data_IF_886830712004
#
_entry.id   IF_886830712004
#
_cell.length_a   1.000
_cell.length_b   1.000
_cell.length_c   1.000
_cell.angle_alpha   90.00
_cell.angle_beta   90.00
_cell.angle_gamma   90.00
#
_symmetry.space_group_name_H-M   'P 1'
#
loop_
_entity.id
_entity.type
_entity.pdbx_description
1 polymer ?
#
# COMPACT_ATOMS: atom_id res chain seq x y z
N UNK A 1 28.09 20.64 22.06
CA UNK A 1 28.67 20.18 20.46
C UNK A 1 27.58 18.92 20.41
N UNK A 2 26.36 18.92 20.10
CA UNK A 2 25.11 17.72 19.74
C UNK A 2 25.52 17.48 18.57
N UNK A 3 26.40 16.27 18.57
CA UNK A 3 26.07 15.67 17.26
C UNK A 3 25.06 15.05 17.11
N UNK A 4 24.32 15.90 15.68
CA UNK A 4 22.93 15.18 15.62
C UNK A 4 23.51 13.77 14.48
N UNK A 5 23.67 12.73 15.25
CA UNK A 5 23.01 11.63 13.83
C UNK A 5 22.09 11.85 13.30
N UNK A 6 22.25 12.19 12.27
CA UNK A 6 21.02 12.33 10.87
C UNK A 6 21.27 10.37 10.82
N UNK A 7 19.93 10.20 11.43
CA UNK A 7 20.01 8.48 10.98
C UNK A 7 20.00 8.69 9.42
N UNK A 8 20.66 8.17 8.68
CA UNK A 8 20.45 8.15 6.96
C UNK A 8 19.56 6.76 7.28
N UNK A 9 17.98 7.41 6.58
CA UNK A 9 16.86 6.12 6.45
C UNK A 9 17.26 6.08 4.97
N UNK A 10 18.03 4.96 4.99
CA UNK A 10 18.50 4.11 3.86
C UNK A 10 17.34 3.65 3.08
N UNK A 11 17.03 3.39 2.27
CA UNK A 11 15.88 2.90 1.02
C UNK A 11 16.40 1.17 1.39
N UNK A 12 15.49 0.64 2.04
CA UNK A 12 15.46 -0.84 2.47
C UNK A 12 14.95 -1.97 1.33
N UNK A 13 15.86 -2.63 0.80
CA UNK A 13 15.21 -3.49 -0.04
C UNK A 13 14.76 -2.80 -1.18
N UNK A 14 13.76 -3.26 -2.27
CA UNK A 14 12.99 -2.48 -3.39
C UNK A 14 13.97 -2.23 -4.49
N UNK A 15 14.88 -3.47 -4.45
CA UNK A 15 15.96 -3.40 -5.60
C UNK A 15 15.78 -3.17 -7.25
N UNK A 16 14.41 -3.95 -7.11
CA UNK A 16 13.63 -4.29 -8.47
C UNK A 16 13.07 -2.79 -9.04
N UNK A 17 12.36 -2.35 -7.69
CA UNK A 17 11.42 -1.04 -8.21
C UNK A 17 12.30 -0.05 -8.44
N UNK A 18 13.27 0.09 -7.66
CA UNK A 18 14.95 0.96 -7.66
C UNK A 18 15.45 1.25 -9.27
N UNK A 19 15.59 -0.30 -9.41
CA UNK A 19 15.73 -0.75 -10.81
C UNK A 19 15.19 0.13 -12.17
N UNK A 20 13.49 -0.06 -11.69
CA UNK A 20 12.43 -0.04 -12.58
C UNK A 20 12.48 1.75 -12.83
N UNK A 21 12.82 2.55 -12.19
CA UNK A 21 12.42 3.94 -11.89
C UNK A 21 13.77 4.55 -12.85
N UNK A 22 15.27 3.79 -12.52
CA UNK A 22 16.74 4.45 -13.10
C UNK A 22 16.03 4.14 -14.41
N UNK A 23 15.79 2.79 -14.48
CA UNK A 23 15.83 2.57 -16.13
C UNK A 23 14.90 3.52 -16.93
N UNK A 24 13.58 4.11 -16.07
CA UNK A 24 12.39 5.04 -16.81
C UNK A 24 12.98 6.51 -16.94
N UNK A 25 14.75 6.73 -15.67
CA UNK A 25 15.10 7.65 -15.88
C UNK A 25 16.15 7.96 -17.48
N UNK A 26 16.71 6.95 -17.05
CA UNK A 26 17.80 6.82 -18.33
C UNK A 26 17.17 6.61 -19.83
N UNK A 27 15.86 6.37 -19.70
CA UNK A 27 15.35 5.86 -21.38
C UNK A 27 15.40 6.79 -22.43
N UNK A 28 15.67 6.90 -23.67
CA UNK A 28 15.56 7.91 -24.53
C UNK A 28 14.25 8.55 -25.07
N UNK A 29 13.18 8.21 -24.13
CA UNK A 29 11.92 8.71 -24.50
C UNK A 29 11.31 9.35 -23.17
N UNK A 30 10.27 9.97 -23.34
CA UNK A 30 8.84 10.18 -21.91
C UNK A 30 8.91 8.81 -21.65
N UNK A 31 8.39 8.90 -20.19
CA UNK A 31 7.99 7.81 -19.58
C UNK A 31 6.89 7.94 -18.68
N UNK A 32 5.84 7.23 -18.43
CA UNK A 32 4.86 7.56 -17.65
C UNK A 32 4.83 6.48 -16.61
N UNK A 33 5.34 6.64 -15.38
CA UNK A 33 5.08 5.20 -13.92
C UNK A 33 4.13 5.59 -13.08
N UNK A 34 3.40 4.48 -12.68
CA UNK A 34 2.54 4.46 -11.78
C UNK A 34 2.84 3.56 -10.87
N UNK A 35 2.83 4.20 -9.60
CA UNK A 35 3.08 3.46 -8.29
C UNK A 35 2.03 3.39 -7.70
N UNK A 36 1.76 2.26 -7.04
CA UNK A 36 0.23 2.18 -6.42
C UNK A 36 0.59 0.59 -5.08
N UNK A 37 -0.17 0.76 -3.98
CA UNK A 37 0.15 0.38 -3.25
C UNK A 37 -0.51 0.71 -1.70
N UNK A 38 -0.50 -0.39 -1.09
CA UNK A 38 -1.25 -0.46 0.41
C UNK A 38 -0.61 1.39 1.00
N UNK A 39 -1.38 2.01 1.45
CA UNK A 39 -1.00 2.76 2.66
C UNK A 39 0.22 2.63 3.44
N UNK A 40 1.24 3.44 3.10
CA UNK A 40 2.25 3.25 4.39
C UNK A 40 3.35 2.03 4.11
N UNK A 41 3.52 1.64 2.50
CA UNK A 41 4.29 0.53 2.40
C UNK A 41 5.47 1.55 2.17
N UNK A 42 5.74 3.15 1.69
CA UNK A 42 6.82 3.50 1.49
C UNK A 42 6.79 4.17 0.04
N UNK A 43 5.23 3.82 -0.91
CA UNK A 43 5.39 4.47 -1.82
C UNK A 43 6.56 5.93 -2.55
N UNK A 44 6.05 6.86 -1.49
CA UNK A 44 6.55 8.31 -1.43
C UNK A 44 8.11 8.14 -1.28
N UNK A 45 8.59 7.68 -0.11
CA UNK A 45 10.11 7.16 0.32
C UNK A 45 10.93 6.79 -0.83
N UNK A 46 10.14 5.71 -1.53
CA UNK A 46 10.93 4.77 -2.76
C UNK A 46 11.43 5.98 -4.09
N UNK A 47 10.03 6.64 -4.44
CA UNK A 47 10.28 7.87 -5.32
C UNK A 47 11.29 8.47 -4.72
N UNK A 48 11.27 9.01 -3.48
CA UNK A 48 12.32 10.24 -3.33
C UNK A 48 13.43 10.07 -2.74
N UNK A 49 13.79 8.71 -2.30
CA UNK A 49 15.10 8.21 -2.11
C UNK A 49 16.17 7.60 -3.29
N UNK A 50 14.95 7.25 -4.75
CA UNK A 50 15.70 6.89 -5.73
C UNK A 50 16.20 8.22 -6.44
N UNK A 51 15.24 9.27 -6.21
CA UNK A 51 16.63 10.76 -6.86
C UNK A 51 16.56 11.76 -6.20
N UNK A 52 16.72 11.28 -5.10
CA UNK A 52 17.39 12.24 -4.09
C UNK A 52 16.73 13.66 -4.11
N UNK A 53 15.69 13.26 -4.03
CA UNK A 53 14.81 14.87 -3.52
C UNK A 53 14.53 15.36 -4.72
N UNK A 54 15.45 15.59 -5.84
CA UNK A 54 15.70 16.14 -7.30
C UNK A 54 14.52 16.08 -8.35
N UNK A 55 13.75 16.62 -8.37
CA UNK A 55 12.11 16.68 -8.85
C UNK A 55 12.33 18.22 -9.92
N UNK A 56 12.13 18.15 -11.22
CA UNK A 56 11.62 19.38 -11.81
C UNK A 56 10.11 19.88 -11.50
N UNK A 57 9.62 18.94 -10.63
CA UNK A 57 8.12 19.68 -10.53
C UNK A 57 7.51 18.47 -9.35
N UNK A 58 7.25 18.46 -8.46
CA UNK A 58 6.62 17.81 -7.25
C UNK A 58 5.53 18.28 -7.01
N UNK A 59 4.26 17.53 -6.55
CA UNK A 59 3.20 17.78 -5.98
C UNK A 59 2.31 16.90 -5.29
N UNK A 60 1.85 17.50 -4.22
CA UNK A 60 0.71 15.93 -3.62
C UNK A 60 -0.86 16.63 -3.49
N UNK A 61 -1.51 15.87 -4.07
CA UNK A 61 -2.97 15.76 -3.72
C UNK A 61 -3.52 16.36 -2.24
N UNK A 62 -4.27 17.30 -2.16
CA UNK A 62 -5.12 17.29 -0.67
C UNK A 62 -6.29 16.65 -0.36
N UNK A 63 -6.27 15.51 0.66
CA UNK A 63 -7.38 14.97 0.80
C UNK A 63 -8.56 15.91 1.27
N UNK A 64 -9.62 15.28 0.70
CA UNK A 64 -10.97 15.84 0.83
C UNK A 64 -10.80 17.64 0.05
N UNK A 65 -9.68 18.03 -0.38
CA UNK A 65 -10.19 19.60 -0.73
C UNK A 65 -10.90 19.79 -1.92
N UNK A 66 -11.74 20.81 -2.12
CA UNK A 66 -12.60 21.18 -3.31
C UNK A 66 -11.68 21.62 -4.45
N UNK A 67 -11.94 21.68 -6.00
CA UNK A 67 -10.85 21.92 -7.12
C UNK A 67 -10.71 22.73 -6.96
N UNK A 68 -10.70 24.25 -6.43
CA UNK A 68 -10.35 25.25 -6.11
C UNK A 68 -9.15 25.44 -5.41
N UNK A 69 -9.17 24.81 -4.42
CA UNK A 69 -8.37 24.58 -3.44
C UNK A 69 -7.20 23.35 -3.82
N UNK A 70 -7.35 22.38 -4.81
CA UNK A 70 -6.58 21.90 -5.32
C UNK A 70 -5.54 22.41 -6.53
N UNK A 71 -6.29 23.37 -7.10
CA UNK A 71 -5.86 24.30 -8.76
C UNK A 71 -4.62 25.07 -7.47
N UNK A 72 -5.07 25.54 -6.43
CA UNK A 72 -4.62 26.98 -5.73
C UNK A 72 -3.30 26.16 -5.48
N UNK A 73 -2.75 24.99 -4.55
CA UNK A 73 -1.93 24.17 -3.88
C UNK A 73 -0.92 23.88 -5.23
N UNK A 74 -1.78 23.23 -6.49
CA UNK A 74 -1.24 22.98 -7.97
C UNK A 74 -0.14 23.94 -7.83
N UNK A 75 -1.02 25.41 -8.37
CA UNK A 75 -0.24 26.41 -8.95
C UNK A 75 1.16 27.25 -7.46
N UNK A 76 1.21 26.73 -6.46
CA UNK A 76 1.93 26.96 -5.48
C UNK A 76 3.24 26.17 -5.49
N UNK A 77 3.11 24.86 -5.58
CA UNK A 77 3.88 23.82 -6.29
C UNK A 77 4.63 24.01 -7.64
N UNK A 78 4.21 24.97 -8.81
CA UNK A 78 4.73 25.76 -9.64
C UNK A 78 5.54 26.95 -9.34
N UNK A 79 5.23 27.23 -8.39
CA UNK A 79 6.21 28.55 -7.71
C UNK A 79 7.31 27.76 -6.91
N UNK A 80 6.86 26.83 -6.39
CA UNK A 80 8.39 25.93 -5.12
C UNK A 80 8.76 25.38 -6.18
N UNK A 81 8.69 25.10 -7.36
CA UNK A 81 9.62 24.60 -8.55
C UNK A 81 10.04 25.82 -9.62
N UNK A 82 9.91 27.06 -8.84
CA UNK A 82 11.03 27.95 -9.42
C UNK A 82 9.89 28.93 -10.71
N UNK A 83 8.78 28.56 -10.79
CA UNK A 83 7.68 29.26 -11.54
C UNK A 83 8.06 31.04 -11.41
N UNK A 84 8.14 31.99 -11.60
CA UNK A 84 8.64 33.50 -11.08
C UNK A 84 6.59 33.66 -11.18
N UNK A 85 5.92 33.33 -12.51
CA UNK A 85 4.64 34.21 -12.29
C UNK A 85 3.94 33.20 -13.28
N UNK A 86 2.19 33.02 -12.58
CA UNK A 86 1.23 32.39 -13.14
C UNK A 86 -0.19 32.96 -13.03
N UNK A 87 -1.10 32.90 -13.24
CA UNK A 87 -2.35 32.91 -12.61
C UNK A 87 -2.65 31.72 -12.46
N UNK A 88 -3.68 32.52 -11.45
CA UNK A 88 -4.29 30.78 -10.78
C UNK A 88 -5.51 30.43 -11.58
N UNK A 89 -4.98 28.60 -12.12
CA UNK A 89 -5.66 28.13 -12.98
C UNK A 89 -7.16 27.89 -12.39
N UNK A 90 -8.22 27.92 -13.26
CA UNK A 90 -9.63 27.66 -13.09
C UNK A 90 -9.66 25.99 -13.49
N UNK A 91 -9.30 25.45 -14.34
CA UNK A 91 -9.32 23.96 -14.82
C UNK A 91 -7.77 23.46 -14.81
N UNK A 92 -8.03 22.01 -14.58
CA UNK A 92 -6.88 21.33 -14.64
C UNK A 92 -6.30 20.96 -16.25
N UNK A 93 -6.81 21.57 -17.00
CA UNK A 93 -6.30 22.15 -18.75
C UNK A 93 -5.45 23.10 -18.18
N UNK A 94 -5.59 24.03 -17.84
CA UNK A 94 -5.17 25.27 -17.20
C UNK A 94 -4.00 25.19 -16.82
N UNK A 95 -3.94 24.40 -15.52
CA UNK A 95 -3.10 24.32 -14.61
C UNK A 95 -1.72 22.80 -15.94
N UNK A 96 -2.34 22.11 -16.25
CA UNK A 96 -0.97 21.53 -16.82
C UNK A 96 -0.95 21.72 -18.04
N UNK A 97 -1.21 22.87 -18.76
CA UNK A 97 -0.63 23.91 -19.24
C UNK A 97 0.51 24.87 -18.99
N UNK A 98 -0.01 25.48 -17.73
CA UNK A 98 1.34 25.39 -17.10
C UNK A 98 2.45 25.40 -16.62
N UNK A 99 2.30 23.81 -16.15
CA UNK A 99 3.00 22.89 -15.56
C UNK A 99 4.09 22.83 -17.01
N UNK A 100 3.26 22.25 -18.82
CA UNK A 100 3.77 22.10 -19.61
C UNK A 100 4.78 23.47 -20.28
N UNK A 101 4.17 24.77 -20.31
CA UNK A 101 5.20 25.84 -20.50
C UNK A 101 6.45 25.78 -19.38
N UNK A 102 6.26 25.69 -18.33
CA UNK A 102 7.26 25.66 -17.21
C UNK A 102 8.11 24.92 -17.44
N UNK A 103 8.05 23.51 -17.90
CA UNK A 103 8.33 21.98 -18.44
C UNK A 103 9.72 22.70 -19.05
N UNK A 104 8.90 23.21 -20.04
CA UNK A 104 9.43 23.75 -21.51
C UNK A 104 10.77 24.92 -21.49
N UNK A 105 10.30 25.47 -20.36
CA UNK A 105 11.77 26.56 -20.01
C UNK A 105 12.75 26.29 -19.31
N UNK A 106 13.11 24.75 -18.88
CA UNK A 106 13.68 24.43 -18.06
C UNK A 106 15.01 24.13 -18.79
N UNK A 107 16.12 23.60 -18.72
CA UNK A 107 17.16 23.96 -19.21
C UNK A 107 17.19 22.21 -19.68
N UNK A 108 17.61 21.48 -20.98
CA UNK A 108 17.96 20.65 -21.17
C UNK A 108 18.46 19.25 -20.62
N UNK A 109 17.72 18.26 -20.32
CA UNK A 109 17.58 17.17 -19.31
C UNK A 109 16.71 16.35 -19.49
N UNK A 110 16.51 14.83 -18.32
CA UNK A 110 15.55 14.65 -18.16
C UNK A 110 14.89 15.19 -16.88
N UNK A 111 13.30 15.91 -16.84
CA UNK A 111 12.46 16.35 -15.83
C UNK A 111 11.92 15.29 -15.75
N UNK A 112 11.86 15.32 -14.30
CA UNK A 112 11.24 14.37 -13.43
C UNK A 112 9.96 15.16 -12.76
N UNK A 113 8.80 14.70 -13.19
CA UNK A 113 7.45 15.01 -12.68
C UNK A 113 6.91 14.04 -11.51
N UNK A 114 6.79 14.20 -10.58
CA UNK A 114 6.58 13.81 -9.35
C UNK A 114 5.11 14.47 -8.77
N UNK A 115 3.89 13.15 -9.11
CA UNK A 115 2.55 13.93 -8.22
C UNK A 115 2.36 12.24 -7.63
N UNK A 116 1.98 12.94 -6.49
CA UNK A 116 1.43 12.26 -5.18
C UNK A 116 0.25 12.18 -4.65
N UNK A 117 -0.15 11.30 -4.35
CA UNK A 117 -1.61 10.73 -3.90
C UNK A 117 -2.77 11.69 -4.80
N UNK A 118 -2.62 11.44 -6.86
CA UNK A 118 -3.06 11.76 -7.73
C UNK A 118 -4.94 11.77 -7.19
N UNK A 119 -5.55 10.77 -6.85
CA UNK A 119 -6.73 10.05 -6.44
C UNK A 119 -7.66 11.39 -5.99
N UNK A 120 -6.68 11.85 -5.27
CA UNK A 120 -7.39 13.05 -4.21
C UNK A 120 -7.51 14.25 -5.15
N UNK A 121 -6.82 14.34 -6.38
CA UNK A 121 -6.83 15.23 -6.86
C UNK A 121 -8.55 15.19 -8.24
N UNK A 122 -8.72 14.47 -8.62
CA UNK A 122 -9.95 13.91 -8.83
C UNK A 122 -11.41 14.09 -8.50
N UNK A 123 -11.26 14.98 -8.36
CA UNK A 123 -12.80 15.51 -7.33
C UNK A 123 -14.18 15.37 -8.18
N UNK A 124 -15.50 15.50 -7.55
CA UNK A 124 -16.24 15.53 -8.65
C UNK A 124 -16.58 16.44 -10.20
N UNK A 125 -16.54 15.97 -10.77
CA UNK A 125 -17.01 17.10 -12.29
C UNK A 125 -15.99 17.75 -12.80
N UNK A 126 -14.40 17.88 -11.76
CA UNK A 126 -12.91 18.12 -12.23
C UNK A 126 -12.46 17.87 -13.69
N UNK A 127 -12.63 17.13 -14.40
CA UNK A 127 -12.08 16.54 -15.34
C UNK A 127 -10.71 16.52 -15.37
N UNK A 128 -10.71 15.69 -14.11
CA UNK A 128 -8.90 15.93 -14.22
C UNK A 128 -8.44 14.60 -14.69
N UNK A 129 -8.93 12.92 -14.49
CA UNK A 129 -8.07 12.78 -15.48
C UNK A 129 -7.90 12.59 -17.08
N UNK A 130 -9.01 13.44 -17.78
CA UNK A 130 -9.00 14.34 -18.89
C UNK A 130 -8.13 14.99 -19.51
N UNK A 131 -8.14 15.87 -18.20
CA UNK A 131 -6.82 17.09 -18.22
C UNK A 131 -5.21 15.90 -18.40
N UNK A 132 -5.28 15.35 -17.52
CA UNK A 132 -3.70 14.66 -17.38
C UNK A 132 -3.60 13.35 -18.39
N UNK A 133 -4.54 13.02 -19.25
CA UNK A 133 -5.07 12.41 -20.73
C UNK A 133 -4.27 13.09 -21.74
N UNK A 134 -5.03 14.49 -22.00
CA UNK A 134 -4.96 15.10 -22.73
C UNK A 134 -3.45 16.06 -22.81
N UNK A 135 -3.10 16.40 -21.41
CA UNK A 135 -1.23 16.54 -20.71
C UNK A 135 -0.50 15.68 -21.60
N UNK A 136 -0.56 14.39 -21.27
CA UNK A 136 -0.20 13.17 -21.42
C UNK A 136 0.47 13.18 -22.85
N UNK A 137 -1.12 12.71 -23.66
CA UNK A 137 -0.99 12.29 -25.45
C UNK A 137 -1.07 13.97 -25.81
N UNK A 138 -0.93 14.88 -25.71
CA UNK A 138 -0.88 16.00 -26.13
C UNK A 138 0.37 16.49 -26.36
N UNK A 139 1.17 16.51 -25.52
CA UNK A 139 2.29 16.88 -25.25
C UNK A 139 3.63 16.42 -24.76
N UNK A 140 3.45 15.71 -23.73
CA UNK A 140 4.39 15.34 -22.38
C UNK A 140 4.80 13.52 -23.86
N UNK A 141 4.11 12.81 -24.78
CA UNK A 141 4.86 11.76 -25.64
C UNK A 141 5.28 12.29 -26.55
N UNK A 142 5.08 13.86 -27.14
CA UNK A 142 5.99 14.22 -28.51
C UNK A 142 7.43 14.71 -27.66
N UNK A 143 7.24 14.94 -26.52
CA UNK A 143 9.00 15.00 -25.81
C UNK A 143 9.59 13.67 -25.70
N UNK A 144 10.93 13.62 -25.34
CA UNK A 144 11.84 12.98 -25.04
C UNK A 144 12.14 12.75 -23.60
N UNK A 145 11.99 13.92 -22.86
CA UNK A 145 12.86 14.49 -21.89
C UNK A 145 11.78 14.58 -20.34
N UNK A 146 10.32 13.55 -20.28
CA UNK A 146 9.54 13.63 -19.08
C UNK A 146 9.41 12.36 -18.96
N UNK A 147 9.79 12.22 -17.31
CA UNK A 147 9.88 11.49 -16.68
C UNK A 147 8.18 11.48 -15.90
N UNK A 148 6.97 10.84 -16.04
CA UNK A 148 6.02 11.42 -15.62
C UNK A 148 5.96 10.11 -14.55
N UNK A 149 6.09 10.80 -13.05
CA UNK A 149 5.52 9.52 -11.72
C UNK A 149 4.06 10.10 -11.04
N UNK A 150 3.11 9.01 -11.29
CA UNK A 150 2.11 9.23 -10.01
C UNK A 150 2.18 8.29 -9.02
N UNK A 151 1.63 8.51 -8.20
CA UNK A 151 1.36 7.25 -6.83
C UNK A 151 -0.39 8.09 -6.06
N UNK A 152 -0.70 6.87 -5.08
CA UNK A 152 -1.73 7.17 -4.71
C UNK A 152 -2.01 6.06 -3.66
N UNK A 153 -2.39 6.19 -2.57
CA UNK A 153 -2.79 5.18 -1.53
C UNK A 153 -4.04 4.77 -1.79
N UNK A 154 -5.29 5.12 -2.17
CA UNK A 154 -6.71 4.34 -2.86
C UNK A 154 -5.77 3.42 -4.28
N UNK A 155 -4.94 2.44 -4.36
CA UNK A 155 -5.06 1.39 -4.72
C UNK A 155 -5.81 1.26 -5.59
N UNK A 156 -7.41 0.66 -5.89
CA UNK A 156 -8.14 0.25 -6.51
C UNK A 156 -8.92 1.70 -7.43
N UNK A 157 -8.93 3.16 -7.08
CA UNK A 157 -8.57 3.80 -8.08
C UNK A 157 -7.41 4.08 -8.80
N UNK A 158 -6.15 3.97 -8.80
CA UNK A 158 -5.43 4.11 -9.41
C UNK A 158 -5.24 2.50 -10.80
N UNK A 159 -6.05 1.94 -10.51
CA UNK A 159 -5.90 0.25 -10.93
C UNK A 159 -7.09 0.36 -11.78
N UNK A 160 -8.70 1.34 -11.52
CA UNK A 160 -9.60 1.50 -12.23
C UNK A 160 -9.55 2.53 -13.33
N UNK A 161 -9.00 4.10 -12.94
CA UNK A 161 -8.81 5.01 -13.52
C UNK A 161 -6.93 5.13 -14.25
N UNK A 162 -6.17 4.84 -14.16
CA UNK A 162 -4.77 4.99 -14.76
C UNK A 162 -4.50 3.54 -15.51
N UNK A 163 -4.80 2.12 -14.50
CA UNK A 163 -3.96 1.03 -14.76
C UNK A 163 -4.35 0.50 -15.90
N UNK A 164 -5.85 0.08 -15.41
CA UNK A 164 -6.83 -0.49 -16.45
C UNK A 164 -7.84 0.32 -17.26
N UNK A 165 -7.79 1.37 -17.23
CA UNK A 165 -8.40 2.71 -17.52
C UNK A 165 -8.84 2.26 -19.44
N UNK A 166 -10.40 2.00 -19.87
CA UNK A 166 -10.32 1.82 -21.36
C UNK A 166 -10.21 2.90 -22.17
N UNK A 167 -10.04 4.21 -21.70
CA UNK A 167 -10.12 5.56 -22.05
C UNK A 167 -8.75 5.91 -22.46
N UNK A 168 -8.71 7.54 -22.81
CA UNK A 168 -7.30 7.86 -23.57
C UNK A 168 -6.18 7.82 -23.40
N UNK A 169 -5.89 7.11 -21.60
CA UNK A 169 -4.53 6.59 -20.80
C UNK A 169 -4.53 5.28 -21.13
N UNK A 170 -5.32 4.65 -21.89
CA UNK A 170 -5.35 3.45 -22.23
C UNK A 170 -3.90 2.54 -23.03
N UNK A 171 -3.13 2.15 -22.49
CA UNK A 171 -1.77 1.47 -22.97
C UNK A 171 -0.52 2.72 -22.89
N UNK A 172 -1.16 3.61 -21.95
CA UNK A 172 -0.12 4.70 -22.03
C UNK A 172 1.06 4.83 -20.56
N UNK A 173 0.47 4.10 -19.87
CA UNK A 173 1.83 3.41 -19.13
C UNK A 173 2.84 2.94 -19.27
N UNK A 174 4.20 3.52 -19.40
CA UNK A 174 5.16 2.64 -20.19
C UNK A 174 5.45 1.61 -18.83
N UNK A 175 5.34 1.96 -17.37
CA UNK A 175 5.76 1.17 -16.38
C UNK A 175 4.74 1.20 -15.42
N UNK A 176 4.50 0.10 -14.70
CA UNK A 176 3.53 -0.43 -13.22
C UNK A 176 4.35 -0.71 -12.38
N UNK A 177 4.36 -0.21 -10.97
CA UNK A 177 4.79 -0.67 -9.86
C UNK A 177 3.89 -0.75 -8.65
N UNK A 178 3.71 -2.43 -8.78
CA UNK A 178 2.84 -2.35 -7.49
C UNK A 178 3.31 -3.13 -6.33
N UNK A 179 3.60 -1.85 -5.21
CA UNK A 179 4.61 -1.83 -4.13
C UNK A 179 3.43 -2.86 -3.04
N UNK A 180 4.25 -3.83 -2.75
CA UNK A 180 3.82 -4.49 -1.87
C UNK A 180 4.11 -4.52 -0.21
N UNK A 181 3.57 -5.25 0.54
CA UNK A 181 4.40 -5.15 1.98
C UNK A 181 5.42 -5.57 1.70
N UNK A 182 6.50 -5.20 2.70
CA UNK A 182 7.90 -6.09 2.97
C UNK A 182 7.93 -7.58 2.89
N UNK A 183 8.72 -8.40 2.21
CA UNK A 183 8.83 -9.33 2.73
C UNK A 183 9.35 -9.86 3.92
N UNK A 184 9.63 -10.60 4.71
CA UNK A 184 10.46 -11.45 5.52
C UNK A 184 11.90 -10.70 5.45
N UNK A 185 12.31 -11.57 4.38
CA UNK A 185 14.17 -10.74 4.46
C UNK A 185 13.79 -9.38 4.22
N UNK A 186 12.97 -8.29 3.68
CA UNK A 186 13.50 -6.88 4.10
C UNK A 186 12.92 -6.71 4.84
N UNK A 187 12.31 -7.12 6.05
CA UNK A 187 11.93 -6.89 7.51
C UNK A 187 12.99 -7.14 8.25
N UNK A 188 13.94 -8.66 7.72
CA UNK A 188 15.09 -8.93 8.29
C UNK A 188 16.17 -7.60 8.00
N UNK A 189 16.37 -7.48 6.99
CA UNK A 189 17.17 -5.86 6.56
C UNK A 189 16.81 -4.35 7.09
N UNK A 190 15.90 -4.68 7.28
CA UNK A 190 15.10 -3.18 7.97
C UNK A 190 15.20 -2.98 9.96
N UNK A 191 15.25 -4.31 10.17
CA UNK A 191 15.35 -4.72 11.86
C UNK A 191 17.43 -4.18 11.99
N UNK A 192 17.73 -4.97 11.20
CA UNK A 192 19.47 -4.70 11.10
C UNK A 192 19.77 -3.32 10.45
N UNK A 193 18.98 -2.58 10.06
CA UNK A 193 19.68 -1.30 10.04
C UNK A 193 18.65 -0.26 11.00
N UNK A 194 17.88 -0.94 11.74
CA UNK A 194 17.51 0.00 12.43
C UNK A 194 18.65 -0.39 14.63
N UNK A 195 19.03 -1.42 14.10
CA UNK A 195 20.45 -2.34 15.23
C UNK A 195 19.13 -2.46 16.16
N UNK A 196 18.28 -3.34 16.22
CA UNK A 196 17.13 -4.00 17.05
C UNK A 196 17.60 -4.93 17.30
N UNK A 197 18.83 -5.67 16.43
CA UNK A 197 19.17 -6.73 17.16
C UNK A 197 18.58 -8.34 17.42
N UNK A 198 17.76 -8.27 16.53
CA UNK A 198 16.25 -9.76 16.54
C UNK A 198 17.12 -10.55 16.06
N UNK A 199 16.77 -11.61 15.86
CA UNK A 199 16.93 -12.88 15.47
C UNK A 199 15.92 -13.48 14.54
N UNK A 200 15.72 -13.93 13.51
CA UNK A 200 15.02 -14.49 12.76
C UNK A 200 13.35 -14.61 13.71
N UNK A 201 13.57 -15.50 14.53
CA UNK A 201 12.55 -15.99 14.60
C UNK A 201 11.57 -14.96 15.76
N UNK A 202 12.30 -13.61 16.22
CA UNK A 202 11.59 -12.27 16.69
C UNK A 202 11.69 -11.97 15.49
N UNK A 203 12.05 -11.33 14.45
CA UNK A 203 11.33 -11.22 13.13
C UNK A 203 10.70 -11.70 12.64
N UNK A 204 10.52 -12.86 12.61
CA UNK A 204 8.97 -13.50 12.34
C UNK A 204 7.86 -13.23 13.16
N UNK A 205 8.08 -13.20 14.32
CA UNK A 205 6.86 -13.14 15.73
C UNK A 205 6.49 -11.51 15.12
N UNK A 206 7.27 -10.62 15.23
CA UNK A 206 6.89 -9.27 14.99
C UNK A 206 6.12 -9.53 13.43
N UNK A 207 6.75 -9.62 12.50
CA UNK A 207 6.00 -9.97 10.86
C UNK A 207 4.40 -10.67 11.25
N UNK A 208 4.25 -11.30 12.17
CA UNK A 208 2.61 -11.88 12.27
C UNK A 208 1.90 -11.02 13.14
N UNK A 209 2.19 -10.25 13.21
CA UNK A 209 1.15 -8.86 13.69
C UNK A 209 1.50 -7.72 13.19
N UNK A 210 2.41 -6.87 13.05
CA UNK A 210 3.04 -5.78 12.39
C UNK A 210 2.79 -6.03 10.74
N UNK A 211 2.78 -7.21 9.77
CA UNK A 211 2.99 -7.45 8.57
C UNK A 211 4.20 -7.02 7.94
N UNK A 212 4.13 -6.51 6.28
CA UNK A 212 5.39 -6.26 6.48
C UNK A 212 4.98 -4.69 6.07
N UNK A 213 4.40 -3.90 7.02
CA UNK A 213 4.21 -2.64 7.04
C UNK A 213 5.69 -1.68 6.88
N UNK A 214 6.18 -1.16 6.31
CA UNK A 214 7.96 -0.02 7.09
C UNK A 214 7.06 0.55 8.09
N UNK A 215 6.38 1.56 7.62
CA UNK A 215 5.78 2.23 8.98
C UNK A 215 5.45 1.62 10.20
N UNK A 216 5.04 1.00 10.52
CA UNK A 216 4.24 -0.11 11.42
C UNK A 216 6.20 -0.22 12.37
N UNK A 217 6.88 -0.74 11.28
CA UNK A 217 8.46 -1.36 12.30
C UNK A 217 9.62 -0.58 12.79
N UNK A 218 8.90 0.96 11.59
CA UNK A 218 9.97 2.14 12.48
C UNK A 218 9.60 2.34 13.62
N UNK A 219 8.61 2.13 14.36
CA UNK A 219 8.20 2.06 15.94
C UNK A 219 8.84 1.06 17.22
N UNK A 220 9.46 0.49 16.16
CA UNK A 220 10.18 -0.68 16.79
C UNK A 220 11.65 -0.16 17.84
N UNK A 221 11.39 0.07 19.29
CA UNK A 221 12.56 0.50 19.52
C UNK A 221 13.90 -0.34 20.22
N UNK A 222 15.04 0.09 19.52
CA UNK A 222 16.48 -0.90 20.23
C UNK A 222 16.15 -0.71 21.71
N UNK A 223 16.63 -2.04 21.70
CA UNK A 223 16.92 -2.45 23.85
C UNK A 223 15.71 -3.00 24.33
N UNK A 224 14.71 -3.20 23.73
CA UNK A 224 13.22 -3.57 23.94
C UNK A 224 13.13 -4.99 23.21
N UNK A 225 12.74 -6.14 23.83
CA UNK A 225 11.97 -7.23 23.27
C UNK A 225 10.49 -7.00 22.34
N UNK A 226 10.53 -7.63 21.66
CA UNK A 226 9.01 -7.83 20.51
C UNK A 226 8.32 -7.48 21.79
N UNK A 227 7.99 -8.12 22.92
CA UNK A 227 6.68 -8.23 23.66
C UNK A 227 6.80 -6.25 24.51
N UNK A 228 7.74 -6.33 25.07
CA UNK A 228 7.90 -4.65 25.58
C UNK A 228 7.11 -3.54 24.33
N UNK A 229 8.31 -4.20 23.05
CA UNK A 229 7.50 -2.70 21.75
C UNK A 229 5.91 -3.24 21.28
N UNK A 230 5.50 -4.19 21.44
CA UNK A 230 3.86 -4.27 21.45
C UNK A 230 2.86 -3.84 22.46
N UNK A 231 3.25 -3.72 23.65
CA UNK A 231 3.22 -3.38 25.08
C UNK A 231 2.82 -2.04 23.97
N UNK A 232 4.13 -1.34 24.36
CA UNK A 232 4.79 0.11 23.94
C UNK A 232 3.81 0.64 22.92
N UNK A 233 3.64 -0.33 21.83
CA UNK A 233 2.99 0.55 20.28
C UNK A 233 1.56 0.10 20.32
N UNK A 234 0.85 -0.83 21.14
CA UNK A 234 -0.63 -1.32 20.96
C UNK A 234 -1.48 -1.36 22.28
N UNK A 235 -1.27 -1.19 23.13
CA UNK A 235 -1.86 -1.69 24.30
C UNK A 235 -1.52 -0.30 25.68
N UNK A 236 -0.53 1.07 24.93
CA UNK A 236 -0.47 1.91 25.51
C UNK A 236 -1.28 3.12 24.72
N UNK A 237 -2.21 3.66 25.88
CA UNK A 237 -3.33 4.58 25.35
C UNK A 237 -2.52 5.93 24.41
N UNK A 238 -1.62 6.23 24.50
CA UNK A 238 -0.68 7.00 23.22
C UNK A 238 0.27 6.10 22.63
N UNK A 239 -0.01 4.87 22.34
CA UNK A 239 0.67 3.90 21.62
C UNK A 239 0.58 4.27 20.54
N UNK A 240 1.43 4.31 19.30
CA UNK A 240 1.60 4.29 18.10
C UNK A 240 0.58 3.76 17.20
N UNK A 241 0.20 2.95 17.91
CA UNK A 241 -0.42 2.07 16.72
C UNK A 241 -1.89 1.18 17.71
N UNK A 242 -2.01 2.25 18.56
CA UNK A 242 -3.54 1.85 19.64
C UNK A 242 -4.62 2.05 18.69
N UNK A 243 -4.89 3.09 18.25
CA UNK A 243 -5.76 3.61 17.17
C UNK A 243 -5.59 3.26 15.68
N UNK A 244 -4.77 2.80 15.46
CA UNK A 244 -4.45 2.77 13.98
C UNK A 244 -5.55 1.80 12.82
N UNK A 245 -6.43 1.10 13.62
CA UNK A 245 -7.49 0.28 13.10
C UNK A 245 -8.63 1.39 12.77
N UNK A 246 -8.71 2.31 13.33
CA UNK A 246 -10.39 3.75 13.11
C UNK A 246 -9.57 3.90 12.03
N UNK A 247 -8.43 4.60 11.84
CA UNK A 247 -7.79 5.33 10.78
C UNK A 247 -7.68 4.44 9.67
N UNK A 248 -7.54 3.33 9.61
CA UNK A 248 -6.71 2.86 8.65
C UNK A 248 -7.59 2.65 7.22
N UNK A 249 -8.89 2.13 7.50
CA UNK A 249 -9.60 2.12 6.86
C UNK A 249 -10.87 3.30 6.07
N UNK A 250 -10.89 4.25 7.13
CA UNK A 250 -11.28 5.46 6.69
C UNK A 250 -10.04 6.55 5.74
N UNK A 251 -9.22 5.97 5.53
CA UNK A 251 -8.27 6.61 5.16
C UNK A 251 -7.58 6.33 3.41
N UNK A 252 -8.56 5.03 3.45
CA UNK A 252 -8.17 3.90 2.25
C UNK A 252 -9.46 4.01 1.49
N UNK A 253 -10.58 4.31 2.00
CA UNK A 253 -12.12 4.15 1.13
C UNK A 253 -12.92 5.47 1.73
N UNK A 254 -13.34 5.97 0.23
CA UNK A 254 -14.36 7.21 0.70
C UNK A 254 -15.81 6.72 1.49
N UNK A 255 -15.95 5.85 1.60
CA UNK A 255 -17.18 5.03 2.32
C UNK A 255 -16.94 3.53 2.95
N UNK A 256 -16.16 4.14 3.96
CA UNK A 256 -15.61 2.22 4.53
C UNK A 256 -16.59 1.93 5.22
N UNK A 257 -17.21 2.18 5.40
CA UNK A 257 -18.80 1.56 5.98
C UNK A 257 -18.84 -0.18 5.50
N UNK A 258 -19.31 -0.35 4.28
CA UNK A 258 -19.21 -1.55 3.88
C UNK A 258 -17.73 -2.54 4.06
N UNK A 259 -16.53 -1.91 3.48
CA UNK A 259 -15.43 -2.75 3.79
C UNK A 259 -14.92 -2.77 5.36
N UNK A 260 -15.47 -1.85 6.21
CA UNK A 260 -15.18 -2.78 7.75
C UNK A 260 -16.15 -3.62 8.19
N UNK A 261 -17.48 -3.65 7.31
CA UNK A 261 -18.47 -4.82 7.93
C UNK A 261 -18.12 -5.92 7.57
N UNK A 262 -17.53 -6.18 6.44
CA UNK A 262 -16.79 -7.30 5.38
C UNK A 262 -15.75 -7.38 6.37
N UNK A 263 -15.13 -6.65 6.70
CA UNK A 263 -13.93 -7.13 7.38
C UNK A 263 -13.71 -8.27 8.89
N UNK A 264 -14.91 -7.16 9.75
CA UNK A 264 -15.84 -7.57 10.84
C UNK A 264 -16.06 -8.79 10.48
N UNK A 265 -17.07 -9.25 9.75
CA UNK A 265 -17.09 -10.39 9.25
C UNK A 265 -15.80 -11.73 9.26
N UNK A 266 -15.30 -11.29 8.18
CA UNK A 266 -13.92 -12.12 8.34
C UNK A 266 -13.05 -12.44 9.42
N UNK A 267 -13.29 -11.62 10.25
CA UNK A 267 -12.46 -11.34 11.05
C UNK A 267 -13.23 -12.70 12.14
N UNK A 268 -14.39 -13.39 12.36
CA UNK A 268 -14.87 -14.59 12.69
C UNK A 268 -14.44 -15.80 12.53
N UNK A 269 -14.14 -15.89 11.27
CA UNK A 269 -14.52 -17.34 10.69
C UNK A 269 -13.14 -17.46 9.87
N UNK A 270 -11.64 -17.90 10.64
CA UNK A 270 -10.74 -18.64 10.00
C UNK A 270 -10.81 -18.78 8.64
N UNK A 271 -10.93 -19.83 8.27
CA UNK A 271 -11.07 -20.46 7.24
C UNK A 271 -11.28 -19.35 5.96
N UNK A 272 -12.17 -18.32 5.75
CA UNK A 272 -12.77 -17.58 5.32
C UNK A 272 -14.32 -17.56 4.80
N UNK A 273 -14.75 -16.94 4.02
CA UNK A 273 -16.69 -16.94 4.07
C UNK A 273 -16.67 -16.69 2.48
N UNK A 274 -17.73 -17.83 1.77
CA UNK A 274 -18.16 -17.66 0.67
C UNK A 274 -18.90 -15.93 0.43
N UNK A 275 -19.45 -15.50 -0.57
CA UNK A 275 -19.94 -14.27 -0.96
C UNK A 275 -20.98 -14.49 -0.48
N UNK A 276 -22.12 -15.30 -0.35
CA UNK A 276 -23.33 -15.78 0.18
C UNK A 276 -23.21 -16.00 1.63
N UNK A 277 -22.34 -16.04 2.25
CA UNK A 277 -21.93 -15.75 3.68
C UNK A 277 -21.62 -14.84 3.96
N UNK A 278 -20.90 -14.37 3.63
CA UNK A 278 -20.64 -13.24 3.74
C UNK A 278 -21.79 -11.87 3.11
N UNK A 279 -22.99 -11.81 2.70
CA UNK A 279 -23.91 -11.50 2.33
C UNK A 279 -24.82 -11.74 3.70
N UNK A 280 -25.42 -12.92 3.77
CA UNK A 280 -25.86 -12.99 5.53
C UNK A 280 -25.58 -12.51 6.21
N UNK A 281 -24.28 -12.58 7.17
CA UNK A 281 -23.58 -12.56 7.84
C UNK A 281 -23.28 -10.72 7.73
N UNK A 282 -23.20 -9.85 6.72
CA UNK A 282 -23.33 -8.38 7.10
C UNK A 282 -24.69 -7.66 6.85
N UNK A 283 -25.43 -8.12 6.23
CA UNK A 283 -27.00 -7.94 6.02
C UNK A 283 -27.02 -6.83 5.04
N UNK A 284 -25.85 -6.79 4.31
CA UNK A 284 -25.65 -6.40 2.84
C UNK A 284 -26.68 -6.98 1.46
N UNK A 285 -27.23 -5.54 0.86
CA UNK A 285 -27.88 -5.97 -0.65
C UNK A 285 -26.75 -6.42 -1.71
N UNK A 286 -26.84 -7.67 -2.33
CA UNK A 286 -25.92 -8.39 -3.36
C UNK A 286 -26.19 -7.34 -4.60
N UNK A 287 -25.14 -6.12 -4.26
CA UNK A 287 -25.05 -4.88 -5.53
C UNK A 287 -23.54 -4.83 -6.09
N UNK A 288 -23.93 -3.81 -7.15
CA UNK A 288 -22.43 -3.58 -7.72
C UNK A 288 -21.40 -3.02 -6.61
N UNK A 289 -22.07 -2.33 -5.33
CA UNK A 289 -21.15 -1.56 -4.39
C UNK A 289 -20.68 -2.57 -3.67
N UNK A 290 -21.11 -3.52 -3.10
CA UNK A 290 -20.54 -5.00 -2.18
C UNK A 290 -19.25 -5.60 -2.83
N UNK A 291 -19.74 -5.96 -4.25
CA UNK A 291 -18.54 -6.34 -5.30
C UNK A 291 -17.66 -5.47 -5.25
N UNK A 292 -17.64 -4.00 -5.85
CA UNK A 292 -16.79 -3.26 -5.55
C UNK A 292 -15.96 -2.82 -4.36
N UNK A 293 -16.52 -3.15 -3.34
CA UNK A 293 -16.01 -3.78 -1.68
C UNK A 293 -15.12 -4.44 -1.43
N UNK A 294 -15.62 -5.41 -1.52
CA UNK A 294 -14.42 -7.00 -1.90
C UNK A 294 -13.51 -6.54 -2.89
N UNK A 295 -13.77 -5.83 -3.76
CA UNK A 295 -12.63 -5.90 -4.96
C UNK A 295 -11.47 -5.26 -4.57
N UNK A 296 -11.57 -3.98 -3.79
CA UNK A 296 -10.91 -2.78 -3.30
C UNK A 296 -10.25 -3.70 -2.00
N UNK A 297 -10.78 -4.60 -1.34
CA UNK A 297 -10.01 -4.79 -0.18
C UNK A 297 -9.12 -5.89 -0.33
N UNK A 298 -9.59 -6.77 -1.52
CA UNK A 298 -8.22 -7.78 -2.13
C UNK A 298 -7.14 -6.87 -3.08
N UNK A 299 -7.41 -5.30 -3.53
CA UNK A 299 -6.87 -5.01 -4.61
C UNK A 299 -5.52 -4.67 -3.28
N UNK A 300 -6.13 -3.72 -2.00
CA UNK A 300 -5.32 -3.55 -1.28
C UNK A 300 -4.78 -4.67 -0.46
N UNK A 301 -4.99 -6.09 -0.44
CA UNK A 301 -3.91 -7.21 0.48
C UNK A 301 -4.89 -7.04 1.80
N UNK A 302 -5.91 -6.94 2.23
CA UNK A 302 -6.45 -6.69 3.16
C UNK A 302 -6.99 -8.47 2.87
N UNK A 303 -7.78 -8.89 2.10
CA UNK A 303 -8.04 -10.22 1.71
C UNK A 303 -7.43 -10.78 0.88
N UNK A 304 -7.78 -12.01 0.62
CA UNK A 304 -7.33 -12.97 -0.58
C UNK A 304 -8.87 -13.29 -1.05
N UNK A 305 -8.88 -13.75 -2.42
CA UNK A 305 -9.83 -14.76 -2.97
C UNK A 305 -9.21 -15.30 -3.53
N UNK A 306 -10.10 -16.96 -2.76
CA UNK A 306 -9.32 -18.38 -2.81
C UNK A 306 -10.26 -19.22 -3.33
N UNK A 307 -10.09 -20.57 -4.00
CA UNK A 307 -11.05 -21.65 -4.52
C UNK A 307 -10.55 -22.54 -3.57
N UNK A 308 -10.69 -23.68 -3.33
CA UNK A 308 -10.23 -24.95 -2.92
C UNK A 308 -10.20 -25.87 -3.89
N UNK A 309 -9.19 -26.66 -3.89
CA UNK A 309 -9.02 -27.66 -4.60
C UNK A 309 -10.34 -28.67 -5.29
N UNK A 310 -10.23 -28.51 -6.59
CA UNK A 310 -11.17 -29.55 -7.17
C UNK A 310 -12.87 -28.60 -7.29
N UNK A 311 -12.96 -27.27 -6.54
CA UNK A 311 -13.96 -26.28 -6.83
C UNK A 311 -13.98 -25.58 -7.89
N UNK A 312 -15.73 -25.28 -8.02
CA UNK A 312 -15.58 -24.09 -9.07
C UNK A 312 -15.39 -22.79 -8.49
N UNK A 313 -14.75 -21.92 -9.56
CA UNK A 313 -14.76 -20.49 -9.33
C UNK A 313 -16.04 -19.58 -8.36
N UNK A 314 -17.26 -20.31 -8.51
CA UNK A 314 -18.24 -19.54 -8.26
C UNK A 314 -18.36 -19.86 -6.61
N UNK A 315 -17.56 -21.15 -6.26
CA UNK A 315 -17.51 -21.28 -4.70
C UNK A 315 -16.40 -20.37 -4.04
N UNK A 316 -15.75 -19.62 -4.73
CA UNK A 316 -14.59 -18.77 -4.09
C UNK A 316 -14.71 -18.20 -2.27
N UNK A 317 -13.83 -18.75 -1.90
CA UNK A 317 -14.07 -17.94 -0.32
C UNK A 317 -12.88 -16.78 -0.35
N UNK A 318 -13.08 -15.62 0.93
CA UNK A 318 -12.74 -14.59 0.61
C UNK A 318 -12.50 -14.77 2.40
N UNK A 319 -10.81 -14.76 2.24
CA UNK A 319 -10.37 -15.25 3.30
C UNK A 319 -9.72 -13.89 3.81
N UNK A 320 -9.42 -12.98 5.42
CA UNK A 320 -8.99 -11.81 5.95
C UNK A 320 -6.95 -12.17 5.82
N UNK A 321 -6.47 -11.71 5.55
CA UNK A 321 -4.62 -11.72 5.19
C UNK A 321 -4.17 -10.85 5.98
N UNK A 322 -4.50 -9.58 6.17
CA UNK A 322 -3.99 -8.30 6.66
C UNK A 322 -3.48 -8.71 8.25
N UNK A 323 -1.92 -8.93 8.72
CA UNK A 323 -1.49 -9.73 10.02
C UNK A 323 -1.77 -8.64 10.84
N UNK A 324 -1.79 -7.05 10.64
CA UNK A 324 -2.38 -6.20 11.73
C UNK A 324 -3.71 -6.13 11.99
N UNK A 325 -4.55 -6.33 11.29
CA UNK A 325 -6.40 -6.59 11.51
C UNK A 325 -6.44 -7.67 12.27
N UNK A 326 -5.84 -8.89 11.88
CA UNK A 326 -6.02 -10.24 12.38
C UNK A 326 -5.63 -9.62 14.21
N UNK A 327 -4.44 -9.23 14.32
CA UNK A 327 -3.97 -8.89 15.68
C UNK A 327 -4.87 -8.12 16.71
N UNK A 328 -5.44 -7.26 15.82
CA UNK A 328 -6.12 -5.88 16.49
C UNK A 328 -7.63 -7.13 16.91
N UNK A 329 -7.77 -7.79 16.10
CA UNK A 329 -9.70 -8.77 16.34
C UNK A 329 -9.09 -9.61 17.61
N UNK A 330 -8.03 -10.23 17.51
CA UNK A 330 -7.79 -11.25 18.36
C UNK A 330 -7.09 -10.41 19.82
N UNK A 331 -6.41 -9.29 20.02
CA UNK A 331 -5.91 -9.11 21.04
C UNK A 331 -6.13 -7.40 21.52
N UNK A 332 -6.19 -6.46 20.63
CA UNK A 332 -5.87 -5.53 20.49
C UNK A 332 -7.85 -4.94 21.40
N UNK A 333 -8.58 -5.30 20.61
CA UNK A 333 -10.20 -5.05 20.48
C UNK A 333 -10.95 -5.70 21.81
N UNK A 334 -9.73 -7.02 22.28
CA UNK A 334 -10.37 -7.26 23.40
C UNK A 334 -9.44 -7.09 24.93
N UNK A 335 -8.65 -6.11 24.69
CA UNK A 335 -8.35 -5.41 25.69
C UNK A 335 -9.42 -4.57 26.47
N UNK A 336 -10.84 -4.63 26.96
CA UNK A 336 -11.65 -4.09 27.42
C UNK A 336 -10.82 -3.42 28.54
N UNK A 337 -9.98 -3.77 29.51
CA UNK A 337 -9.87 -3.39 30.80
C UNK A 337 -8.38 -2.45 30.65
N UNK A 338 -7.99 -2.23 29.36
CA UNK A 338 -6.50 -1.13 28.73
C UNK A 338 -5.20 -1.56 29.53
N UNK A 339 -5.45 -2.87 29.75
CA UNK A 339 -4.10 -3.65 30.33
C UNK A 339 -2.98 -3.07 29.28
N UNK A 340 -2.01 -2.32 29.95
CA UNK A 340 -0.57 -1.85 29.40
C UNK A 340 0.35 -2.84 29.22
N UNK A 341 0.42 -4.24 29.65
CA UNK A 341 0.80 -4.96 29.71
C UNK A 341 0.52 -6.70 29.03
N UNK A 342 -0.51 -5.99 28.56
CA UNK A 342 -1.55 -7.50 28.05
C UNK A 342 -1.00 -8.24 27.07
N UNK A 343 -0.19 -7.73 26.15
CA UNK A 343 1.12 -8.46 25.24
C UNK A 343 1.74 -9.33 26.17
N UNK A 344 2.61 -8.90 26.89
CA UNK A 344 3.41 -9.41 27.84
C UNK A 344 2.92 -10.23 28.41
N UNK A 345 1.76 -10.60 29.33
CA UNK A 345 1.38 -11.11 30.09
C UNK A 345 0.68 -12.24 29.51
N UNK A 346 0.14 -12.30 28.37
CA UNK A 346 -0.04 -13.46 27.32
C UNK A 346 1.10 -14.38 26.76
N UNK A 347 2.24 -14.00 26.56
CA UNK A 347 3.22 -14.32 25.84
C UNK A 347 3.55 -15.73 26.64
N UNK A 348 3.23 -17.09 25.39
CA UNK A 348 3.06 -18.08 26.14
C UNK A 348 2.00 -19.04 26.52
N UNK A 349 1.16 -18.03 26.23
CA UNK A 349 -0.40 -18.78 26.99
C UNK A 349 -0.82 -19.59 25.95
N UNK A 350 -2.11 -20.66 26.07
CA UNK A 350 -2.77 -21.52 24.54
C UNK A 350 -3.05 -20.44 23.91
N UNK A 351 -3.41 -19.21 24.04
CA UNK A 351 -4.35 -18.54 22.99
C UNK A 351 -3.06 -17.38 22.21
N UNK A 352 -2.40 -17.22 22.62
CA UNK A 352 -0.95 -16.73 22.16
C UNK A 352 -0.04 -18.01 21.16
N UNK A 353 -0.39 -18.71 21.83
CA UNK A 353 0.14 -20.39 20.67
C UNK A 353 -0.48 -20.58 19.50
N UNK A 354 -2.04 -20.87 19.68
CA UNK A 354 -2.84 -20.87 18.87
C UNK A 354 -2.71 -19.52 17.71
N UNK A 355 -3.21 -18.60 18.84
CA UNK A 355 -2.75 -17.77 17.10
C UNK A 355 -1.61 -17.61 16.59
N UNK A 356 -0.24 -17.70 17.10
CA UNK A 356 0.83 -17.62 16.23
C UNK A 356 0.89 -19.12 15.23
N UNK A 357 0.05 -20.41 15.41
CA UNK A 357 0.39 -21.40 14.41
C UNK A 357 -0.45 -20.65 13.26
N UNK A 358 -1.74 -19.91 13.73
CA UNK A 358 -2.50 -19.49 12.19
C UNK A 358 -2.10 -18.16 11.43
N UNK A 359 -1.09 -17.83 12.20
CA UNK A 359 -0.52 -16.34 11.55
C UNK A 359 0.74 -16.92 11.06
N UNK A 360 1.46 -18.21 10.84
CA UNK A 360 2.58 -18.52 10.46
C UNK A 360 1.90 -18.89 9.58
N UNK A 361 1.06 -20.01 9.15
CA UNK A 361 0.15 -19.75 7.75
C UNK A 361 -0.18 -18.85 7.09
N UNK A 362 -0.73 -17.86 7.54
CA UNK A 362 -0.49 -16.79 6.73
C UNK A 362 0.62 -16.21 6.09
N UNK A 363 1.62 -15.96 7.16
CA UNK A 363 2.89 -15.94 6.57
C UNK A 363 3.14 -16.40 5.43
N UNK A 364 3.08 -18.03 5.37
CA UNK A 364 3.97 -18.90 4.92
C UNK A 364 3.13 -18.44 3.13
N UNK A 365 1.17 -18.21 3.55
CA UNK A 365 0.55 -17.70 2.16
C UNK A 365 1.39 -16.67 1.45
N UNK A 366 1.69 -15.20 2.41
CA UNK A 366 2.13 -13.99 1.95
C UNK A 366 3.76 -14.55 0.84
N UNK A 367 4.40 -15.74 1.07
CA UNK A 367 5.22 -15.61 0.95
C UNK A 367 5.66 -16.93 0.46
N UNK A 368 5.03 -17.63 -0.50
CA UNK A 368 4.98 -18.43 -1.35
C UNK A 368 5.97 -18.75 -2.63
N UNK A 369 6.12 -17.81 -3.07
CA UNK A 369 7.05 -17.37 -4.35
C UNK A 369 8.52 -17.44 -3.75
N UNK A 370 8.86 -17.27 -2.68
CA UNK A 370 9.77 -17.07 -1.68
C UNK A 370 9.87 -18.64 -1.15
N UNK A 371 9.19 -19.61 -1.33
CA UNK A 371 9.02 -20.60 -0.34
C UNK A 371 9.18 -21.63 -1.96
N UNK A 372 8.62 -21.49 -3.08
CA UNK A 372 8.66 -22.14 -4.41
C UNK A 372 10.19 -21.78 -4.52
N UNK A 373 10.65 -20.56 -4.37
CA UNK A 373 12.06 -20.15 -4.83
C UNK A 373 13.11 -21.34 -4.07
N UNK A 374 12.89 -21.53 -2.79
CA UNK A 374 14.07 -21.67 -2.07
C UNK A 374 13.49 -23.71 -2.09
N UNK A 375 12.77 -23.78 -2.34
CA UNK A 375 12.50 -25.17 -2.86
C UNK A 375 12.84 -25.72 -3.74
N UNK A 376 13.48 -24.82 -4.95
CA UNK A 376 14.23 -25.30 -6.28
C UNK A 376 12.84 -24.91 -7.12
N UNK A 377 11.52 -25.29 -7.07
CA UNK A 377 10.58 -25.03 -8.03
C UNK A 377 10.11 -23.59 -8.44
N UNK A 378 10.70 -22.42 -8.55
CA UNK A 378 10.37 -21.20 -8.12
C UNK A 378 10.01 -20.75 -10.14
N UNK A 379 10.76 -21.74 -11.18
CA UNK A 379 10.14 -21.44 -12.29
C UNK A 379 9.51 -22.39 -12.78
N UNK A 380 8.83 -23.10 -11.90
CA UNK A 380 7.49 -24.18 -12.13
C UNK A 380 6.52 -23.63 -12.29
N UNK A 381 5.51 -23.57 -13.12
CA UNK A 381 4.43 -22.96 -13.17
C UNK A 381 3.39 -23.97 -12.49
N UNK A 382 2.77 -23.84 -10.81
CA UNK A 382 2.34 -24.08 -10.11
C UNK A 382 1.20 -22.85 -9.39
N UNK A 383 0.09 -23.75 -8.99
CA UNK A 383 -0.61 -23.19 -8.15
C UNK A 383 -0.96 -23.66 -7.21
N UNK A 384 -1.09 -22.84 -6.37
CA UNK A 384 -1.43 -23.55 -4.30
C UNK A 384 -2.63 -23.46 -4.28
N UNK A 385 -3.18 -24.25 -3.92
CA UNK A 385 -4.77 -24.52 -3.51
C UNK A 385 -4.82 -25.13 -1.87
N UNK A 386 -5.42 -24.62 -1.32
CA UNK A 386 -5.79 -25.37 0.07
C UNK A 386 -6.54 -26.65 -0.49
N UNK A 387 -6.30 -27.91 0.35
CA UNK A 387 -7.59 -29.08 0.11
C UNK A 387 -7.95 -29.73 0.97
N UNK A 388 -9.19 -30.22 1.38
CA UNK A 388 -9.65 -30.63 2.65
C UNK A 388 -10.23 -31.83 2.03
N UNK A 389 -10.60 -32.93 2.78
CA UNK A 389 -11.49 -34.19 2.78
C UNK A 389 -12.05 -34.01 4.41
N UNK A 390 -12.95 -35.40 4.64
CA UNK A 390 -13.66 -35.52 5.91
C UNK A 390 -12.38 -35.47 7.36
N UNK A 391 -11.21 -36.29 6.51
CA UNK A 391 -10.27 -36.59 7.48
C UNK A 391 -9.07 -35.89 7.50
N UNK A 392 -9.01 -34.98 7.06
CA UNK A 392 -7.64 -34.46 6.55
C UNK A 392 -7.65 -32.84 5.91
N UNK A 393 -6.90 -32.05 6.03
CA UNK A 393 -6.94 -30.57 5.71
C UNK A 393 -5.33 -30.32 5.09
N UNK A 394 -5.24 -29.86 4.35
CA UNK A 394 -3.40 -29.35 3.69
C UNK A 394 -4.03 -28.31 3.13
N UNK A 395 -3.24 -26.88 4.12
CA UNK A 395 -3.93 -25.26 3.88
C UNK A 395 -3.21 -24.32 2.47
N UNK A 396 -1.63 -25.42 2.31
CA UNK A 396 -0.85 -25.01 1.31
C UNK A 396 -0.16 -26.06 0.10
#
# INVERSE_FOLDING_TARGET
MRVLIQVIVMLIGREREKETLLDAMNSGQSEFVAIYGRRRVGKTFLIRETFEYSFAFQHTGILDAPMKEQLSEFRQSLFNAGMKRCALPKTWNEAFHLLGAFLASLPDGKKIVFIDELPWMDTPRSNFIRALDHFWNGWATARKDILLIVCGSATSWIIDNIVMNYGGLHNRLTRKIHLRPFTLNECEQYCQSLNLGYKRNLVMEAYMALGGIPYYWSFMKKGLSVAQNFDRMFFDEDGELAQEYNALYASLFKNPTTHVSIINALSIKKAGMSRAELLEKTRHVDNEHFCKSLRELEQCGFIRKYTSFGKKTKDSMFQLMDNYTLFYFQFIKKNENGDKNFWSSMYNSTLHNSWAGLAFERVCLQHLEQIKKGLGFGAVISTAHSWRCTDAQIDL
#
